data_IF_860045548737
#
_entry.id   IF_860045548737
#
_cell.length_a   1.000
_cell.length_b   1.000
_cell.length_c   1.000
_cell.angle_alpha   90.00
_cell.angle_beta   90.00
_cell.angle_gamma   90.00
#
_symmetry.space_group_name_H-M   'P 1'
#
loop_
_entity.id
_entity.type
_entity.pdbx_description
1 polymer ?
#
# COMPACT_ATOMS: atom_id res chain seq x y z
N UNK A 1 56.96 -1.75 -13.13
CA UNK A 1 56.61 -3.28 -12.78
C UNK A 1 55.58 -2.89 -11.47
N UNK A 2 54.54 -1.90 -12.29
CA UNK A 2 53.27 -1.41 -11.57
C UNK A 2 51.67 -1.54 -11.93
N UNK A 3 51.83 -2.48 -12.51
CA UNK A 3 50.38 -2.57 -13.35
C UNK A 3 49.73 -4.42 -12.79
N UNK A 4 50.58 -4.56 -12.08
CA UNK A 4 50.24 -5.77 -10.98
C UNK A 4 49.14 -5.60 -9.79
N UNK A 5 49.54 -4.72 -9.39
CA UNK A 5 48.75 -4.19 -7.88
C UNK A 5 47.32 -3.68 -8.44
N UNK A 6 47.13 -2.83 -9.29
CA UNK A 6 46.01 -2.28 -9.71
C UNK A 6 45.27 -3.34 -10.36
N UNK A 7 45.58 -4.39 -10.71
CA UNK A 7 44.37 -4.85 -11.17
C UNK A 7 43.68 -6.67 -10.03
N UNK A 8 44.62 -6.08 -9.20
CA UNK A 8 44.04 -6.99 -7.93
C UNK A 8 43.39 -6.34 -7.35
N UNK A 9 43.68 -4.79 -7.01
CA UNK A 9 42.51 -4.23 -5.94
C UNK A 9 41.33 -3.81 -6.65
N UNK A 10 41.26 -3.96 -7.97
CA UNK A 10 39.57 -3.94 -8.99
C UNK A 10 39.21 -5.18 -9.58
N UNK A 11 39.95 -6.35 -9.05
CA UNK A 11 39.13 -7.82 -8.36
C UNK A 11 38.83 -8.14 -7.69
N UNK A 12 38.95 -8.05 -6.38
CA UNK A 12 38.46 -7.42 -4.98
C UNK A 12 37.75 -6.42 -4.56
N UNK A 13 36.95 -5.51 -5.25
CA UNK A 13 36.21 -4.75 -5.46
C UNK A 13 35.02 -5.23 -6.19
N UNK A 14 35.21 -5.81 -7.28
CA UNK A 14 34.06 -7.15 -8.11
C UNK A 14 33.52 -7.81 -7.30
N UNK A 15 34.56 -8.43 -6.43
CA UNK A 15 34.20 -9.57 -5.16
C UNK A 15 32.88 -9.06 -4.14
N UNK A 16 33.06 -8.17 -4.03
CA UNK A 16 32.81 -7.10 -2.65
C UNK A 16 31.24 -7.03 -3.32
N UNK A 17 30.76 -6.90 -4.86
CA UNK A 17 29.60 -6.29 -4.97
C UNK A 17 28.27 -7.36 -5.16
N UNK A 18 29.00 -8.61 -5.07
CA UNK A 18 27.88 -9.52 -5.29
C UNK A 18 26.66 -10.40 -4.43
N UNK A 19 26.30 -9.95 -2.76
CA UNK A 19 25.47 -10.30 -2.08
C UNK A 19 24.43 -10.47 -1.52
N UNK A 20 24.37 -8.63 -2.03
CA UNK A 20 22.79 -7.65 -1.56
C UNK A 20 21.44 -8.57 -2.36
N UNK A 21 21.56 -9.58 -3.71
CA UNK A 21 20.45 -10.03 -3.88
C UNK A 21 19.82 -10.74 -3.87
N UNK A 22 20.18 -12.17 -3.01
CA UNK A 22 19.87 -13.10 -2.50
C UNK A 22 19.10 -12.97 -1.28
N UNK A 23 19.30 -11.80 -0.36
CA UNK A 23 18.63 -11.92 1.15
C UNK A 23 17.12 -10.67 0.71
N UNK A 24 17.07 -10.27 -0.65
CA UNK A 24 15.99 -9.54 -1.23
C UNK A 24 14.67 -10.34 -1.80
N UNK A 25 15.92 -11.28 -2.33
CA UNK A 25 14.53 -12.03 -3.00
C UNK A 25 13.95 -13.71 -2.01
N UNK A 26 14.84 -13.44 -1.08
CA UNK A 26 14.10 -14.28 -0.25
C UNK A 26 13.07 -13.93 0.86
N UNK A 27 13.30 -12.45 0.88
CA UNK A 27 12.22 -11.74 1.83
C UNK A 27 10.93 -11.51 0.94
N UNK A 28 11.33 -11.00 -0.67
CA UNK A 28 10.05 -10.93 -1.23
C UNK A 28 9.31 -12.28 -1.29
N UNK A 29 10.09 -13.42 -1.74
CA UNK A 29 9.21 -14.86 -1.62
C UNK A 29 8.48 -14.75 0.14
N UNK A 30 9.31 -15.16 1.00
CA UNK A 30 8.90 -15.10 2.24
C UNK A 30 7.22 -14.17 2.38
N UNK A 31 7.36 -12.98 1.89
CA UNK A 31 6.29 -11.89 1.93
C UNK A 31 5.30 -12.56 1.15
N UNK A 32 5.78 -13.18 0.26
CA UNK A 32 4.75 -13.67 -0.95
C UNK A 32 3.93 -14.96 -0.12
N UNK A 33 4.35 -15.32 0.38
CA UNK A 33 3.70 -16.93 1.02
C UNK A 33 3.26 -16.87 2.29
N UNK A 34 3.72 -15.29 2.72
CA UNK A 34 2.82 -15.39 4.02
C UNK A 34 1.29 -14.38 3.32
N UNK A 35 1.47 -13.70 2.53
CA UNK A 35 0.38 -13.14 1.75
C UNK A 35 -0.64 -14.15 0.83
N UNK A 36 -0.16 -15.38 0.31
CA UNK A 36 -0.95 -16.23 0.01
C UNK A 36 -1.72 -17.08 1.28
N UNK A 37 -1.20 -17.71 2.05
CA UNK A 37 -1.34 -18.05 3.36
C UNK A 37 -2.65 -17.48 3.79
N UNK A 38 -2.66 -16.30 4.27
CA UNK A 38 -3.41 -15.07 4.55
C UNK A 38 -4.85 -15.15 3.47
N UNK A 39 -4.51 -14.74 2.35
CA UNK A 39 -5.36 -14.98 1.40
C UNK A 39 -6.21 -16.27 1.36
N UNK A 40 -5.37 -17.35 1.42
CA UNK A 40 -5.93 -19.14 1.15
C UNK A 40 -7.51 -19.17 2.63
N UNK A 41 -6.76 -18.66 3.43
CA UNK A 41 -7.42 -18.58 5.05
C UNK A 41 -8.54 -17.88 4.85
N UNK A 42 -8.49 -16.58 4.13
CA UNK A 42 -9.76 -15.34 3.88
C UNK A 42 -10.95 -16.42 3.41
N UNK A 43 -10.13 -17.50 2.05
CA UNK A 43 -10.92 -17.65 1.27
C UNK A 43 -11.46 -19.37 1.65
N UNK A 44 -10.97 -19.85 2.69
CA UNK A 44 -11.06 -21.23 2.80
C UNK A 44 -11.62 -21.42 4.19
N UNK A 45 -11.21 -21.08 4.86
CA UNK A 45 -11.85 -21.25 6.42
C UNK A 45 -13.01 -20.11 6.44
N UNK A 46 -14.07 -20.54 7.49
CA UNK A 46 -14.87 -19.94 7.79
C UNK A 46 -15.16 -18.95 9.09
N UNK A 47 -14.17 -18.38 8.83
CA UNK A 47 -13.66 -17.14 10.09
C UNK A 47 -14.42 -16.66 10.48
N UNK A 48 -15.71 -16.08 10.06
CA UNK A 48 -16.66 -15.75 10.72
C UNK A 48 -17.26 -16.62 11.91
N UNK A 49 -17.51 -17.89 11.75
CA UNK A 49 -18.11 -18.89 12.73
C UNK A 49 -17.19 -19.15 14.02
N UNK A 50 -16.25 -19.11 14.20
CA UNK A 50 -15.03 -18.35 15.49
C UNK A 50 -15.69 -17.29 15.94
N UNK A 51 -16.48 -17.36 17.32
CA UNK A 51 -16.85 -16.19 18.33
C UNK A 51 -15.69 -15.75 18.51
N UNK A 52 -14.93 -16.80 19.38
CA UNK A 52 -13.81 -16.47 20.30
C UNK A 52 -12.24 -15.58 19.73
N UNK A 53 -12.38 -14.40 20.44
CA UNK A 53 -11.20 -12.98 19.73
C UNK A 53 -9.85 -13.94 19.61
N UNK A 54 -9.36 -15.34 20.47
CA UNK A 54 -8.21 -15.76 20.97
C UNK A 54 -8.02 -16.83 19.88
N UNK A 55 -9.42 -17.55 19.30
CA UNK A 55 -9.13 -18.70 18.59
C UNK A 55 -7.98 -19.06 17.83
N UNK A 56 -7.07 -20.23 17.87
CA UNK A 56 -5.79 -20.55 17.40
C UNK A 56 -5.88 -20.11 15.76
N UNK A 57 -6.98 -19.70 15.20
CA UNK A 57 -7.22 -20.00 13.58
C UNK A 57 -7.54 -18.36 13.25
N UNK A 58 -7.76 -17.57 14.12
CA UNK A 58 -7.43 -15.85 14.44
C UNK A 58 -6.17 -15.49 14.81
N UNK A 59 -5.87 -15.88 15.54
CA UNK A 59 -4.45 -15.44 16.05
C UNK A 59 -3.33 -16.27 14.70
N UNK A 60 -3.18 -17.48 13.89
CA UNK A 60 -2.33 -17.52 12.78
C UNK A 60 -2.91 -16.46 12.09
N UNK A 61 -4.39 -16.37 11.68
CA UNK A 61 -4.78 -15.36 10.44
C UNK A 61 -3.79 -14.01 10.60
N UNK A 62 -4.08 -13.39 12.05
CA UNK A 62 -3.33 -11.85 12.70
C UNK A 62 -1.66 -11.96 12.17
N UNK A 63 -1.62 -12.89 12.33
CA UNK A 63 0.57 -13.25 12.62
C UNK A 63 0.37 -13.65 11.23
N UNK A 64 0.15 -13.76 10.11
CA UNK A 64 0.10 -14.08 8.97
C UNK A 64 0.14 -12.74 8.15
N UNK A 65 -0.86 -12.26 8.20
CA UNK A 65 -1.04 -10.78 7.82
C UNK A 65 -0.08 -9.57 8.33
N UNK A 66 0.24 -9.62 9.69
CA UNK A 66 1.22 -8.78 9.69
C UNK A 66 2.62 -9.21 9.65
N UNK A 67 2.64 -10.31 9.55
CA UNK A 67 3.97 -10.62 8.93
C UNK A 67 4.19 -10.64 7.12
N UNK A 68 3.01 -10.58 6.63
CA UNK A 68 3.33 -10.25 5.52
C UNK A 68 3.13 -8.74 4.89
N UNK A 69 3.12 -7.65 5.77
CA UNK A 69 2.46 -6.40 5.75
C UNK A 69 3.76 -5.79 6.00
N UNK A 70 4.63 -6.50 7.30
CA UNK A 70 5.46 -6.06 7.63
C UNK A 70 6.82 -6.57 6.39
N UNK A 71 7.04 -8.01 6.33
CA UNK A 71 8.18 -7.72 5.24
C UNK A 71 7.98 -7.44 3.91
N UNK A 72 6.72 -6.96 3.53
CA UNK A 72 6.46 -5.75 2.58
C UNK A 72 6.67 -4.90 2.77
N UNK A 73 6.06 -4.11 3.22
CA UNK A 73 6.08 -2.08 3.50
C UNK A 73 7.56 -1.99 4.43
N UNK A 74 7.96 -2.95 5.25
CA UNK A 74 9.68 -2.53 6.07
C UNK A 74 10.31 -2.20 5.00
N UNK A 75 10.81 -2.93 4.36
CA UNK A 75 11.91 -3.11 3.38
C UNK A 75 11.78 -1.87 2.27
N UNK A 76 10.47 -1.42 1.67
CA UNK A 76 10.24 -0.77 0.84
C UNK A 76 10.52 0.84 1.44
N UNK A 77 9.96 0.94 3.01
CA UNK A 77 10.46 2.33 3.19
C UNK A 77 11.77 2.08 3.86
N UNK A 78 12.44 1.52 3.79
CA UNK A 78 14.07 1.45 4.53
C UNK A 78 14.66 1.47 2.94
N UNK A 79 14.14 1.27 1.78
CA UNK A 79 15.10 1.23 0.53
C UNK A 79 14.37 2.57 -0.45
N UNK A 80 13.27 3.18 -0.01
CA UNK A 80 12.97 4.04 -0.74
C UNK A 80 13.10 5.52 0.11
N UNK A 81 13.02 5.28 1.23
CA UNK A 81 13.20 6.92 2.14
C UNK A 81 12.14 7.10 2.70
N UNK A 82 10.72 6.36 2.61
CA UNK A 82 9.58 7.05 2.60
C UNK A 82 9.41 7.05 4.19
N UNK A 83 9.39 8.08 4.79
CA UNK A 83 8.90 7.42 6.60
C UNK A 83 7.40 7.55 6.50
N UNK A 84 6.50 6.61 7.40
CA UNK A 84 5.41 6.39 7.46
C UNK A 84 5.15 4.87 6.69
N UNK A 85 5.32 4.91 5.69
CA UNK A 85 4.98 4.49 4.73
C UNK A 85 4.53 2.71 5.30
N UNK A 86 5.67 2.22 6.39
CA UNK A 86 5.13 0.87 7.09
C UNK A 86 4.25 1.43 7.75
N UNK A 87 4.02 1.92 8.18
CA UNK A 87 2.75 2.29 9.68
C UNK A 87 1.36 1.97 8.27
N UNK A 88 1.49 3.12 7.84
CA UNK A 88 0.37 3.04 6.68
C UNK A 88 -0.04 1.49 6.03
N UNK A 89 0.76 1.14 5.50
CA UNK A 89 0.30 -0.13 4.90
C UNK A 89 0.72 -1.17 5.62
N UNK A 90 0.88 -1.42 6.85
CA UNK A 90 0.76 -2.45 7.69
C UNK A 90 -0.87 -2.21 8.29
N UNK A 91 -1.09 -0.90 8.96
CA UNK A 91 -2.48 -0.70 9.52
C UNK A 91 -3.40 -0.70 8.78
N UNK A 92 -3.24 -0.35 7.68
CA UNK A 92 -4.28 -0.68 6.37
C UNK A 92 -4.54 -1.70 5.97
N UNK A 93 -3.78 -2.79 6.02
CA UNK A 93 -3.38 -4.29 5.33
C UNK A 93 -4.30 -4.85 6.63
N UNK A 94 -4.39 -4.36 8.12
CA UNK A 94 -4.66 -5.23 9.31
C UNK A 94 -6.17 -4.57 8.93
N UNK A 95 -6.36 -3.52 8.70
CA UNK A 95 -8.10 -3.09 8.84
C UNK A 95 -8.59 -3.57 8.10
N UNK A 96 -8.48 -3.94 6.86
CA UNK A 96 -9.32 -3.83 5.24
C UNK A 96 -8.99 -5.67 5.65
N UNK A 97 -8.13 -6.55 5.89
CA UNK A 97 -8.30 -7.63 6.22
C UNK A 97 -9.08 -8.03 7.50
N UNK A 98 -9.21 -7.26 8.27
CA UNK A 98 -9.92 -7.58 9.55
C UNK A 98 -11.36 -7.37 9.38
N UNK A 99 -11.71 -6.39 8.34
CA UNK A 99 -13.04 -5.92 8.20
C UNK A 99 -13.83 -7.14 7.21
N UNK A 100 -12.40 -7.14 6.21
CA UNK A 100 -13.24 -8.68 4.87
C UNK A 100 -13.46 -9.94 6.02
N UNK A 101 -12.69 -10.20 6.98
CA UNK A 101 -12.61 -11.60 7.89
C UNK A 101 -13.61 -11.70 8.80
N UNK A 102 -13.73 -10.59 9.52
CA UNK A 102 -14.50 -10.79 10.83
C UNK A 102 -15.84 -10.11 10.96
N UNK A 103 -15.75 -9.28 10.01
CA UNK A 103 -17.07 -8.15 9.70
C UNK A 103 -18.10 -8.81 8.70
N UNK A 104 -19.32 -9.14 9.56
CA UNK A 104 -20.41 -9.35 8.91
C UNK A 104 -20.16 -8.39 7.24
N UNK A 105 -20.72 -8.91 6.21
CA UNK A 105 -21.34 -8.39 5.35
C UNK A 105 -22.35 -7.26 5.69
N UNK A 106 -22.51 -5.81 4.67
CA UNK A 106 -23.27 -5.06 5.04
C UNK A 106 -24.68 -5.30 4.69
N UNK A 107 -25.70 -5.58 5.08
CA UNK A 107 -27.38 -6.02 4.74
C UNK A 107 -27.91 -4.78 4.04
N UNK A 108 -27.66 -3.49 4.69
CA UNK A 108 -28.81 -2.45 4.12
C UNK A 108 -27.28 -1.18 3.56
N UNK A 109 -28.21 -0.40 3.27
CA UNK A 109 -27.44 1.21 2.53
C UNK A 109 -26.47 1.36 3.72
N UNK A 110 -25.54 2.41 3.30
CA UNK A 110 -24.27 3.63 4.46
C UNK A 110 -24.77 4.17 5.09
N UNK A 111 -26.24 4.47 4.89
CA UNK A 111 -26.51 5.60 5.73
C UNK A 111 -27.40 4.69 7.12
N UNK A 112 -27.91 3.80 6.94
CA UNK A 112 -28.40 2.48 7.97
C UNK A 112 -27.45 2.19 8.85
N UNK A 113 -27.93 2.55 10.08
CA UNK A 113 -26.66 2.16 11.51
C UNK A 113 -27.44 0.48 11.69
N UNK A 114 -26.52 -0.33 11.81
CA UNK A 114 -24.94 -0.20 12.13
C UNK A 114 -24.23 -0.38 11.55
N UNK A 115 -24.25 -0.02 9.76
CA UNK A 115 -24.13 -0.59 8.54
C UNK A 115 -23.02 0.37 8.18
N UNK A 116 -23.68 1.60 8.73
CA UNK A 116 -22.49 2.78 8.60
C UNK A 116 -21.10 2.35 8.77
N UNK A 117 -20.94 1.90 10.36
CA UNK A 117 -19.30 1.67 10.73
C UNK A 117 -18.56 0.33 10.12
N UNK A 118 -19.26 -0.25 9.50
CA UNK A 118 -18.86 -1.64 8.18
C UNK A 118 -17.89 -0.69 7.38
N UNK A 119 -18.88 0.21 6.50
CA UNK A 119 -18.85 0.83 5.40
C UNK A 119 -17.12 1.98 5.93
N UNK A 120 -17.50 2.14 6.92
CA UNK A 120 -16.09 3.60 7.50
C UNK A 120 -15.28 2.70 7.66
N UNK A 121 -14.98 1.43 8.06
CA UNK A 121 -13.84 0.81 8.25
C UNK A 121 -13.16 0.16 7.04
N UNK A 122 -14.14 -0.44 6.60
CA UNK A 122 -13.89 -0.73 4.64
C UNK A 122 -13.31 0.19 4.43
N UNK A 123 -13.37 1.47 3.94
CA UNK A 123 -12.99 2.48 3.32
C UNK A 123 -11.98 2.88 4.02
N UNK A 124 -11.77 3.08 5.31
CA UNK A 124 -10.59 3.66 5.94
C UNK A 124 -9.50 2.59 6.00
N UNK A 125 -9.94 1.25 6.00
CA UNK A 125 -8.48 -0.13 5.21
C UNK A 125 -8.40 0.16 4.10
N UNK A 126 -9.23 0.39 2.92
CA UNK A 126 -8.94 0.92 1.55
C UNK A 126 -7.88 1.38 1.63
N UNK A 127 -8.91 2.98 1.98
CA UNK A 127 -7.47 4.12 1.65
C UNK A 127 -6.44 4.03 2.43
N UNK A 128 -5.85 3.30 3.48
CA UNK A 128 -4.75 3.30 3.87
C UNK A 128 -3.62 2.17 3.03
N UNK A 129 -4.58 1.10 2.60
CA UNK A 129 -3.96 0.17 1.90
C UNK A 129 -3.56 0.76 0.53
N UNK A 130 -4.44 1.26 -0.46
CA UNK A 130 -4.18 1.73 -1.90
C UNK A 130 -3.07 3.06 -1.53
N UNK A 131 -3.12 4.06 -0.42
CA UNK A 131 -2.64 5.11 -0.72
C UNK A 131 -0.99 4.22 -0.06
N UNK A 132 -0.48 3.14 0.68
CA UNK A 132 0.34 2.94 1.13
C UNK A 132 1.56 1.84 -0.18
N UNK A 133 0.33 1.34 -1.49
CA UNK A 133 0.52 0.42 -1.92
C UNK A 133 1.11 1.27 -3.50
N UNK A 134 0.47 2.20 -3.60
CA UNK A 134 -0.16 3.59 -4.64
C UNK A 134 2.18 4.22 -4.67
N UNK A 135 2.15 4.49 -3.19
CA UNK A 135 3.39 5.22 -3.08
C UNK A 135 4.29 4.98 -3.33
N UNK A 136 4.87 4.02 -3.29
CA UNK A 136 6.23 3.27 -4.04
C UNK A 136 6.36 3.57 -5.86
N UNK A 137 4.64 2.94 -6.47
CA UNK A 137 4.92 3.05 -7.57
C UNK A 137 4.75 4.11 -8.28
N UNK A 138 3.81 5.05 -7.72
CA UNK A 138 4.22 6.77 -8.19
C UNK A 138 5.51 7.31 -8.06
N UNK A 139 5.96 6.90 -6.64
CA UNK A 139 7.94 7.44 -7.04
C UNK A 139 8.45 6.74 -7.91
N UNK A 140 8.48 4.90 -7.91
CA UNK A 140 9.28 4.67 -9.12
C UNK A 140 8.38 5.49 -10.85
N UNK A 141 7.64 5.28 -10.92
CA UNK A 141 7.18 6.30 -12.58
C UNK A 141 7.65 7.99 -12.92
N UNK A 142 7.65 8.41 -11.32
CA UNK A 142 8.62 9.88 -11.31
C UNK A 142 9.50 10.09 -11.76
N UNK A 143 10.16 8.72 -11.32
CA UNK A 143 11.80 8.77 -11.66
C UNK A 143 11.68 8.30 -13.11
N UNK A 144 11.13 7.99 -13.77
CA UNK A 144 10.90 7.25 -14.85
C UNK A 144 10.60 8.38 -16.18
N UNK A 145 9.29 9.19 -15.10
CA UNK A 145 8.80 10.38 -16.37
C UNK A 145 9.49 11.38 -16.45
N UNK A 146 10.15 11.48 -15.07
CA UNK A 146 11.12 13.27 -15.09
C UNK A 146 12.01 13.01 -15.13
N UNK A 147 12.97 14.06 -16.29
CA UNK A 147 13.96 13.95 -16.31
C UNK A 147 14.93 14.67 -15.62
N UNK A 148 13.84 16.07 -15.05
CA UNK A 148 14.54 17.21 -14.12
C UNK A 148 14.87 16.47 -13.06
N UNK A 149 16.14 16.57 -12.16
CA UNK A 149 16.56 16.00 -10.71
C UNK A 149 15.50 16.81 -10.19
N UNK A 150 15.28 18.20 -9.56
CA UNK A 150 14.24 18.35 -8.51
C UNK A 150 13.12 17.70 -8.34
N UNK A 151 12.31 17.49 -9.85
CA UNK A 151 11.06 16.71 -9.47
C UNK A 151 11.30 15.40 -9.61
N UNK A 152 12.08 14.46 -9.67
CA UNK A 152 12.37 13.04 -9.67
C UNK A 152 12.36 12.66 -8.12
N UNK A 153 12.45 13.55 -7.16
CA UNK A 153 12.75 13.15 -5.91
C UNK A 153 11.49 13.36 -4.88
N UNK A 154 11.16 14.37 -5.39
CA UNK A 154 9.59 15.17 -4.42
C UNK A 154 8.50 14.06 -3.84
N UNK A 155 8.84 13.61 -2.72
CA UNK A 155 8.14 12.56 -1.64
C UNK A 155 6.69 13.67 -1.41
N UNK A 156 6.87 14.67 -1.07
CA UNK A 156 5.47 15.11 -0.85
C UNK A 156 5.00 15.18 -1.90
N UNK A 157 4.87 15.37 -3.13
CA UNK A 157 4.00 14.94 -3.92
C UNK A 157 3.79 13.70 -4.40
N UNK A 158 4.80 13.07 -4.44
CA UNK A 158 4.08 11.39 -4.56
C UNK A 158 3.63 10.65 -3.55
N UNK A 159 3.59 11.10 -2.22
CA UNK A 159 2.52 10.62 -0.92
C UNK A 159 1.27 11.52 -1.56
N UNK A 160 1.29 12.82 -1.36
CA UNK A 160 -0.37 13.32 -2.43
C UNK A 160 -0.84 12.94 -2.74
N UNK A 161 0.02 12.48 -4.01
CA UNK A 161 -0.82 11.49 -5.10
C UNK A 161 -1.36 10.20 -4.56
N UNK A 162 -0.36 9.11 -4.06
CA UNK A 162 -0.63 8.20 -3.21
C UNK A 162 -2.31 8.46 -2.42
N UNK A 163 -2.16 9.28 -1.63
CA UNK A 163 -3.37 9.54 -0.74
C UNK A 163 -4.45 9.99 -1.47
N UNK A 164 -4.42 10.33 -2.73
CA UNK A 164 -5.49 10.85 -3.46
C UNK A 164 -6.17 9.86 -4.45
N UNK A 165 -4.59 8.59 -4.49
CA UNK A 165 -5.66 7.42 -5.37
C UNK A 165 -6.18 6.67 -3.97
N UNK A 166 -5.81 6.86 -2.64
CA UNK A 166 -6.35 6.37 -1.68
C UNK A 166 -7.78 6.62 -1.13
N UNK A 167 -7.93 7.93 -1.79
CA UNK A 167 -9.50 9.09 -1.40
C UNK A 167 -10.34 8.46 -2.60
N UNK A 168 -9.92 8.47 -3.77
CA UNK A 168 -10.60 7.89 -4.83
C UNK A 168 -11.09 6.41 -4.01
N UNK A 169 -10.46 5.70 -4.33
CA UNK A 169 -11.10 4.22 -3.80
C UNK A 169 -11.66 3.80 -2.36
N UNK A 170 -11.15 4.66 -1.41
CA UNK A 170 -12.31 5.08 -0.43
C UNK A 170 -13.62 5.79 -1.03
N UNK A 171 -13.35 6.27 -1.85
CA UNK A 171 -14.87 6.87 -2.22
C UNK A 171 -15.77 5.92 -2.99
N UNK A 172 -14.78 5.55 -3.86
CA UNK A 172 -15.64 4.57 -4.38
C UNK A 172 -16.25 3.47 -3.92
N UNK A 173 -15.88 3.02 -2.58
CA UNK A 173 -16.64 2.08 -1.53
C UNK A 173 -17.67 2.99 -1.26
N UNK A 174 -17.98 4.46 -0.91
CA UNK A 174 -18.75 4.66 -0.35
C UNK A 174 -19.73 4.86 -1.07
N UNK A 175 -19.62 5.05 -2.95
CA UNK A 175 -20.54 5.31 -3.72
C UNK A 175 -21.44 3.72 -3.62
N UNK A 176 -20.27 2.87 -3.57
CA UNK A 176 -20.81 1.27 -3.55
C UNK A 176 -21.94 1.05 -2.48
N UNK A 177 -21.46 1.23 -1.07
CA UNK A 177 -22.27 1.93 0.10
C UNK A 177 -23.98 2.10 -0.24
N UNK A 178 -23.64 3.41 -1.20
CA UNK A 178 -24.96 4.38 -1.60
C UNK A 178 -25.87 3.49 -2.78
N UNK A 179 -25.06 2.29 -3.23
CA UNK A 179 -25.71 1.97 -4.50
C UNK A 179 -25.71 2.49 -5.71
N UNK A 180 -25.04 3.43 -6.12
CA UNK A 180 -24.67 4.93 -6.92
C UNK A 180 -23.31 4.48 -7.73
N UNK A 181 -22.75 3.10 -7.58
CA UNK A 181 -21.32 3.27 -8.06
C UNK A 181 -21.68 2.58 -9.59
N UNK A 182 -21.32 3.78 -10.71
CA UNK A 182 -21.66 3.31 -11.60
C UNK A 182 -20.22 4.62 -12.21
N UNK A 183 -20.06 3.72 -14.07
CA UNK A 183 -19.04 4.80 -14.83
C UNK A 183 -18.86 6.03 -14.34
N UNK A 184 -20.07 6.91 -14.16
CA UNK A 184 -20.17 8.09 -14.38
C UNK A 184 -19.59 8.99 -12.94
N UNK A 185 -20.24 8.83 -11.82
CA UNK A 185 -19.79 8.78 -10.68
C UNK A 185 -18.21 8.56 -10.33
N UNK A 186 -17.77 7.84 -10.64
CA UNK A 186 -16.68 7.22 -10.38
C UNK A 186 -15.56 8.37 -11.84
N UNK A 187 -15.74 8.37 -12.77
CA UNK A 187 -15.41 9.51 -13.93
C UNK A 187 -15.06 10.70 -13.09
N UNK A 188 -16.54 11.43 -12.70
CA UNK A 188 -16.77 12.55 -12.13
C UNK A 188 -15.97 13.14 -11.03
N UNK A 189 -15.78 12.08 -9.98
CA UNK A 189 -14.50 12.17 -8.56
C UNK A 189 -13.23 12.12 -8.98
N UNK A 190 -12.92 11.51 -10.12
CA UNK A 190 -11.78 11.44 -10.79
C UNK A 190 -11.20 12.75 -11.36
N UNK A 191 -12.05 13.58 -12.29
CA UNK A 191 -12.25 14.41 -12.62
C UNK A 191 -11.48 15.79 -11.55
N UNK A 192 -13.04 15.69 -10.55
CA UNK A 192 -12.92 16.74 -9.54
C UNK A 192 -11.45 16.56 -9.06
N UNK A 193 -11.21 15.60 -8.48
CA UNK A 193 -9.73 14.99 -7.71
C UNK A 193 -8.98 15.44 -8.56
N UNK A 194 -8.68 15.08 -9.86
CA UNK A 194 -7.41 15.64 -11.32
C UNK A 194 -7.40 17.49 -11.18
N UNK A 195 -9.02 18.26 -11.20
CA UNK A 195 -8.75 19.50 -11.10
C UNK A 195 -8.47 20.05 -9.73
N UNK A 196 -8.46 19.63 -8.87
CA UNK A 196 -8.23 20.09 -7.36
C UNK A 196 -6.74 20.18 -7.29
N UNK A 197 -6.36 18.61 -7.76
CA UNK A 197 -4.50 18.77 -7.75
C UNK A 197 -3.83 19.54 -8.76
N UNK A 198 -4.68 19.88 -10.26
CA UNK A 198 -3.97 20.97 -11.13
C UNK A 198 -4.18 22.57 -10.27
N UNK A 199 -5.26 22.87 -9.25
CA UNK A 199 -5.32 23.71 -8.74
C UNK A 199 -4.58 24.10 -7.81
N UNK A 200 -4.31 23.01 -7.01
CA UNK A 200 -3.16 23.62 -6.06
C UNK A 200 -1.83 23.33 -6.79
N UNK A 201 -1.34 22.71 -7.59
CA UNK A 201 -0.50 23.41 -8.02
C UNK A 201 0.13 24.81 -8.84
N UNK A 202 -0.87 25.15 -9.47
CA UNK A 202 -1.15 25.90 -9.80
C UNK A 202 -0.72 27.49 -8.87
N UNK A 203 -1.02 26.95 -7.43
CA UNK A 203 -0.99 28.46 -6.23
C UNK A 203 0.25 28.28 -5.62
N UNK A 204 1.08 26.46 -5.45
CA UNK A 204 2.40 26.38 -5.42
C UNK A 204 3.52 26.84 -6.49
N UNK A 205 3.34 27.50 -7.55
CA UNK A 205 3.67 27.71 -8.47
C UNK A 205 4.12 29.37 -8.44
N UNK A 206 3.11 29.86 -8.14
CA UNK A 206 2.94 31.39 -8.22
C UNK A 206 3.54 32.18 -6.54
N UNK A 207 3.85 30.93 -5.53
CA UNK A 207 4.81 31.55 -4.31
C UNK A 207 5.71 31.49 -4.33
N UNK A 208 6.33 30.63 -5.66
CA UNK A 208 7.82 30.68 -6.31
C UNK A 208 8.75 31.85 -6.44
#
# INVERSE_FOLDING_TARGET
MSTTTEQRTNLDSDRKAAPARRPALLLAVAAGLCWACALAMLLSANLEATHELLAPVRVIFYALVLAAALLTFVPFQRRLGLPGLALEGVAGSLLLLYTLAFVPPPTAWLLALPDTTVYVLLALGVFWSISAAAMPAIHALSRRAFRARARQYDLRRARRQAHELGLLAALCVGLAGLRVLTAVPVLLLALILGVAELLFLSFVETKT
#
